data_IF_311895015288
#
_entry.id   IF_311895015288
#
_cell.length_a   1.000
_cell.length_b   1.000
_cell.length_c   1.000
_cell.angle_alpha   90.00
_cell.angle_beta   90.00
_cell.angle_gamma   90.00
#
_symmetry.space_group_name_H-M   'P 1'
#
loop_
_entity.id
_entity.type
_entity.pdbx_description
1 polymer ?
#
# COMPACT_ATOMS: atom_id res chain seq x y z
N UNK A 1 -31.68 -7.96 12.73
CA UNK A 1 -30.88 -6.89 13.86
C UNK A 1 -29.43 -7.28 13.82
N UNK A 2 -29.34 -8.25 13.96
CA UNK A 2 -27.57 -8.22 14.47
C UNK A 2 -26.86 -8.33 13.14
N UNK A 3 -27.24 -8.81 12.05
CA UNK A 3 -26.65 -8.95 10.97
C UNK A 3 -26.45 -7.22 10.27
N UNK A 4 -27.62 -6.82 10.64
CA UNK A 4 -27.28 -5.06 9.65
C UNK A 4 -26.37 -4.58 10.98
N UNK A 5 -25.99 -4.90 12.27
CA UNK A 5 -25.54 -4.40 12.91
C UNK A 5 -23.64 -4.70 12.05
N UNK A 6 -23.66 -5.86 11.84
CA UNK A 6 -22.56 -6.39 11.40
C UNK A 6 -22.24 -5.61 9.95
N UNK A 7 -23.21 -5.75 9.07
CA UNK A 7 -22.71 -4.73 7.79
C UNK A 7 -22.70 -3.40 8.12
N UNK A 8 -23.41 -2.48 9.33
CA UNK A 8 -22.89 -0.95 9.35
C UNK A 8 -21.27 -0.95 9.80
N UNK A 9 -20.70 -2.05 10.38
CA UNK A 9 -19.59 -2.54 11.39
C UNK A 9 -18.91 -2.09 10.08
N UNK A 10 -18.59 -3.39 9.04
CA UNK A 10 -17.92 -3.35 8.10
C UNK A 10 -17.80 -2.55 6.77
N UNK A 11 -19.37 -1.64 6.46
CA UNK A 11 -19.28 -0.39 5.49
C UNK A 11 -17.92 0.84 6.39
N UNK A 12 -18.25 0.99 7.86
CA UNK A 12 -17.37 1.54 8.80
C UNK A 12 -15.94 1.02 8.40
N UNK A 13 -15.79 0.28 7.94
CA UNK A 13 -13.89 -0.18 7.95
C UNK A 13 -13.81 -0.47 6.75
N UNK A 14 -14.61 -0.35 5.69
CA UNK A 14 -14.25 -0.13 4.23
C UNK A 14 -14.04 1.30 3.83
N UNK A 15 -14.98 2.18 4.86
CA UNK A 15 -14.63 4.14 4.82
C UNK A 15 -13.18 3.99 5.10
N UNK A 16 -13.02 3.42 6.21
CA UNK A 16 -11.46 3.61 6.86
C UNK A 16 -10.43 3.02 5.63
N UNK A 17 -10.85 2.19 5.12
CA UNK A 17 -9.64 1.28 3.93
C UNK A 17 -9.65 2.44 2.73
N UNK A 18 -10.53 3.11 2.32
CA UNK A 18 -10.93 4.00 1.52
C UNK A 18 -10.07 5.11 1.85
N UNK A 19 -10.23 5.81 3.31
CA UNK A 19 -9.56 7.30 3.71
C UNK A 19 -7.64 6.96 3.51
N UNK A 20 -7.55 5.92 3.94
CA UNK A 20 -6.65 5.11 3.60
C UNK A 20 -5.39 5.05 2.68
N UNK A 21 -6.25 4.83 1.43
CA UNK A 21 -5.77 5.06 0.01
C UNK A 21 -5.84 6.16 -0.51
N UNK A 22 -6.55 7.28 -0.29
CA UNK A 22 -6.88 8.64 -0.55
C UNK A 22 -5.42 9.35 0.16
N UNK A 23 -4.86 8.54 0.81
CA UNK A 23 -3.68 9.16 1.66
C UNK A 23 -2.17 8.34 1.15
N UNK A 24 -3.16 7.30 0.34
CA UNK A 24 -1.36 6.48 -0.49
C UNK A 24 -1.07 5.48 0.36
N UNK A 25 -1.89 5.14 1.41
CA UNK A 25 -1.21 4.14 2.71
C UNK A 25 -0.94 2.81 1.59
N UNK A 26 -1.53 2.39 0.48
CA UNK A 26 -1.42 0.92 0.29
C UNK A 26 -0.25 0.77 -0.86
N UNK A 27 0.19 2.26 -1.42
CA UNK A 27 0.83 2.46 -2.50
C UNK A 27 2.11 1.75 -2.12
N UNK A 28 2.82 1.30 -2.81
CA UNK A 28 4.23 0.88 -3.16
C UNK A 28 5.41 2.22 -3.15
N UNK A 29 6.45 2.00 -2.43
CA UNK A 29 7.53 2.99 -2.41
C UNK A 29 7.62 4.06 -3.49
N UNK A 30 7.61 2.86 -4.70
CA UNK A 30 7.39 3.36 -6.62
C UNK A 30 6.55 4.28 -7.03
N UNK A 31 5.32 3.42 -6.47
CA UNK A 31 3.96 4.48 -6.93
C UNK A 31 3.50 5.76 -6.26
N UNK A 32 4.42 5.86 -5.01
CA UNK A 32 4.28 6.95 -4.12
C UNK A 32 5.40 7.83 -5.03
N UNK A 33 6.44 7.23 -5.46
CA UNK A 33 7.49 8.31 -5.65
C UNK A 33 6.80 8.77 -7.41
N UNK A 34 6.67 7.98 -8.32
CA UNK A 34 6.18 8.26 -9.30
C UNK A 34 4.85 9.38 -9.27
N UNK A 35 3.98 9.30 -8.36
CA UNK A 35 2.82 10.64 -8.06
C UNK A 35 3.44 11.55 -7.95
N UNK A 36 4.34 11.54 -7.17
CA UNK A 36 5.45 12.56 -6.45
C UNK A 36 6.04 13.94 -7.53
N UNK A 37 6.64 12.41 -8.60
CA UNK A 37 7.39 13.10 -9.75
C UNK A 37 6.30 13.83 -10.67
N UNK A 38 5.08 13.21 -11.05
CA UNK A 38 4.35 14.00 -12.01
C UNK A 38 3.69 15.18 -11.57
N UNK A 39 3.45 15.08 -10.09
CA UNK A 39 3.02 16.47 -9.39
C UNK A 39 4.57 17.60 -9.67
N UNK A 40 5.45 16.93 -9.83
CA UNK A 40 6.54 18.02 -9.26
C UNK A 40 6.72 18.66 -11.30
N UNK A 41 6.71 17.30 -12.08
CA UNK A 41 6.25 17.55 -13.34
C UNK A 41 5.52 18.56 -13.90
N UNK A 42 4.52 18.62 -13.42
CA UNK A 42 3.18 19.16 -13.87
C UNK A 42 3.12 20.88 -13.59
N UNK A 43 3.81 20.78 -12.24
CA UNK A 43 3.88 21.94 -11.61
C UNK A 43 5.57 22.75 -12.22
N UNK A 44 6.50 22.23 -12.56
CA UNK A 44 7.15 22.90 -12.87
C UNK A 44 6.74 23.02 -14.75
N UNK A 45 6.25 22.37 -15.38
CA UNK A 45 5.29 22.38 -16.42
C UNK A 45 4.74 24.23 -16.35
N UNK A 46 4.15 23.97 -15.56
CA UNK A 46 3.01 25.68 -14.82
C UNK A 46 4.18 26.60 -14.98
N UNK A 47 5.15 26.47 -14.12
CA UNK A 47 5.70 27.45 -13.83
C UNK A 47 6.62 27.96 -15.04
N UNK A 48 6.89 27.25 -15.80
CA UNK A 48 7.75 27.43 -16.81
C UNK A 48 7.06 27.98 -17.99
N UNK A 49 5.60 27.39 -18.41
CA UNK A 49 4.84 28.27 -19.36
C UNK A 49 4.43 29.55 -18.76
N UNK A 50 3.93 29.48 -17.43
CA UNK A 50 3.77 31.50 -16.89
C UNK A 50 4.89 32.11 -16.90
N UNK A 51 6.57 31.20 -16.69
CA UNK A 51 7.18 32.39 -16.98
C UNK A 51 7.62 32.66 -18.26
N UNK A 52 7.20 32.04 -19.54
CA UNK A 52 6.95 32.39 -20.61
C UNK A 52 6.20 33.45 -21.55
N UNK A 53 5.08 33.04 -20.67
CA UNK A 53 3.97 34.16 -21.38
C UNK A 53 4.43 35.49 -20.55
N UNK A 54 4.57 35.35 -19.25
CA UNK A 54 4.87 36.65 -18.19
C UNK A 54 6.11 37.37 -18.87
N UNK A 55 7.06 37.06 -19.67
CA UNK A 55 8.34 37.14 -20.36
C UNK A 55 7.76 37.89 -21.21
N UNK A 56 7.38 37.14 -22.51
CA UNK A 56 6.63 37.39 -23.87
C UNK A 56 6.00 39.02 -23.49
N UNK A 57 5.09 39.14 -22.37
CA UNK A 57 4.05 40.10 -22.31
C UNK A 57 4.90 40.99 -21.91
N UNK A 58 5.58 41.29 -21.02
CA UNK A 58 6.85 42.11 -20.58
C UNK A 58 7.64 42.54 -21.82
N UNK A 59 8.16 41.89 -22.69
CA UNK A 59 8.97 42.21 -23.83
C UNK A 59 8.12 43.30 -24.89
N UNK A 60 7.27 43.15 -24.54
CA UNK A 60 6.31 43.51 -25.56
C UNK A 60 5.46 44.88 -25.34
N UNK A 61 5.41 45.01 -23.79
CA UNK A 61 4.68 45.87 -23.19
C UNK A 61 6.13 47.14 -22.70
N UNK A 62 7.30 46.29 -22.48
CA UNK A 62 8.44 46.91 -22.34
C UNK A 62 8.34 47.52 -20.09
N UNK A 63 7.33 46.83 -19.88
CA UNK A 63 6.98 46.89 -18.39
C UNK A 63 7.58 46.32 -17.31
N UNK A 64 7.95 45.99 -16.30
CA UNK A 64 8.14 45.20 -15.33
C UNK A 64 7.44 44.89 -14.49
N UNK A 65 6.12 45.85 -14.38
CA UNK A 65 5.02 45.68 -13.49
C UNK A 65 3.97 44.47 -13.97
N UNK A 66 4.22 44.13 -15.73
CA UNK A 66 3.68 43.10 -16.01
C UNK A 66 4.17 41.92 -15.80
N UNK A 67 5.68 41.54 -15.54
CA UNK A 67 6.24 40.04 -15.04
C UNK A 67 5.91 40.00 -13.12
N UNK A 68 6.06 41.34 -12.75
CA UNK A 68 5.25 40.99 -11.05
C UNK A 68 3.90 40.73 -10.98
N UNK A 69 3.07 41.01 -12.09
CA UNK A 69 1.33 40.47 -11.95
C UNK A 69 1.64 38.97 -11.65
N UNK A 70 2.11 38.17 -12.47
CA UNK A 70 2.39 37.08 -12.28
C UNK A 70 2.86 35.96 -11.53
N UNK A 71 3.58 36.82 -10.63
CA UNK A 71 4.83 36.23 -9.35
C UNK A 71 3.58 35.81 -8.20
N UNK A 72 2.61 36.60 -8.08
CA UNK A 72 1.19 36.35 -6.99
C UNK A 72 0.05 35.55 -7.62
N UNK A 73 0.15 33.91 -7.38
CA UNK A 73 -1.09 33.28 -8.17
C UNK A 73 -2.00 33.26 -7.71
N UNK A 74 -3.38 33.36 -8.70
CA UNK A 74 -4.87 33.89 -7.84
C UNK A 74 -4.94 32.55 -7.15
N UNK A 75 -5.81 32.62 -5.80
CA UNK A 75 -6.64 31.61 -5.37
C UNK A 75 -6.94 30.34 -5.65
N UNK A 76 -7.30 30.35 -6.99
CA UNK A 76 -7.81 29.27 -7.90
C UNK A 76 -6.28 28.14 -8.92
N UNK A 77 -5.51 29.24 -8.50
CA UNK A 77 -4.18 28.43 -9.41
C UNK A 77 -3.17 27.74 -8.73
N UNK A 78 -3.13 27.66 -7.58
CA UNK A 78 -2.03 27.12 -6.82
C UNK A 78 -3.30 25.72 -6.51
N UNK A 79 -2.80 24.70 -6.17
CA UNK A 79 -3.16 23.21 -5.25
C UNK A 79 -2.47 24.12 -3.93
N UNK A 80 -3.67 24.15 -3.11
CA UNK A 80 -3.03 24.80 -1.53
C UNK A 80 -2.45 23.48 -0.90
N UNK A 81 -2.56 22.29 -1.16
CA UNK A 81 -1.81 21.35 -0.24
C UNK A 81 -0.08 22.29 -0.65
N UNK A 82 0.85 21.66 0.27
CA UNK A 82 2.13 21.25 0.45
C UNK A 82 2.49 20.00 0.50
N UNK A 83 2.78 19.91 -0.75
CA UNK A 83 3.32 18.20 -1.28
C UNK A 83 4.01 17.47 0.35
N UNK A 84 3.51 16.51 1.26
CA UNK A 84 3.96 16.27 2.56
C UNK A 84 5.32 15.32 2.02
N UNK A 85 5.99 16.39 2.90
CA UNK A 85 7.50 15.89 2.88
C UNK A 85 7.80 14.11 3.25
N UNK A 86 7.29 13.73 3.96
CA UNK A 86 7.53 12.44 3.93
C UNK A 86 6.25 11.62 3.67
N UNK A 87 6.10 10.78 3.72
CA UNK A 87 4.80 9.32 3.23
C UNK A 87 5.03 8.56 4.24
N UNK A 88 4.08 7.96 4.83
CA UNK A 88 4.14 6.25 5.43
C UNK A 88 3.46 5.73 4.75
N UNK A 89 3.77 4.75 4.57
CA UNK A 89 2.86 3.27 3.74
C UNK A 89 2.58 2.26 4.93
N UNK A 90 2.13 1.24 4.20
CA UNK A 90 1.89 -0.19 4.72
C UNK A 90 3.08 -1.04 4.97
N UNK A 91 4.04 -0.84 3.84
CA UNK A 91 4.69 -1.97 3.69
C UNK A 91 5.99 -1.64 4.14
N UNK A 92 5.78 -0.27 5.00
CA UNK A 92 6.89 -0.15 5.92
C UNK A 92 6.93 -0.71 7.27
N UNK A 93 5.28 -0.99 7.46
CA UNK A 93 5.69 -2.09 8.89
C UNK A 93 6.47 -3.18 8.63
N UNK A 94 6.93 -3.35 9.70
CA UNK A 94 7.79 -5.00 9.17
C UNK A 94 6.51 -6.15 9.79
N UNK A 95 6.98 -6.88 9.46
CA UNK A 95 6.05 -8.48 9.55
C UNK A 95 7.67 -9.61 9.70
N UNK A 96 6.46 -10.48 10.20
CA UNK A 96 7.50 -11.92 10.27
C UNK A 96 7.66 -12.34 11.78
N UNK A 97 7.09 -13.82 11.93
CA UNK A 97 7.88 -14.50 13.18
C UNK A 97 9.33 -14.70 13.48
N UNK A 98 10.72 -14.62 12.67
CA UNK A 98 11.28 -14.23 13.15
C UNK A 98 12.10 -12.83 13.12
N UNK A 99 11.35 -12.15 12.30
CA UNK A 99 11.98 -10.58 12.18
C UNK A 99 12.59 -9.81 13.08
N UNK A 100 13.40 -9.50 13.59
CA UNK A 100 14.13 -8.94 14.73
C UNK A 100 13.61 -7.25 14.66
N UNK A 101 12.86 -6.99 13.33
CA UNK A 101 12.56 -5.46 13.54
C UNK A 101 11.34 -5.37 14.41
N UNK A 102 10.14 -6.49 14.76
CA UNK A 102 9.23 -6.63 15.02
C UNK A 102 9.97 -7.50 16.84
N UNK A 103 10.20 -7.77 16.79
CA UNK A 103 10.92 -8.49 18.33
C UNK A 103 11.73 -7.56 19.19
N UNK A 104 10.99 -6.67 19.60
CA UNK A 104 11.30 -5.53 21.27
C UNK A 104 11.53 -6.62 22.21
N UNK A 105 11.26 -7.11 22.52
CA UNK A 105 10.86 -7.91 23.84
C UNK A 105 10.71 -9.81 23.61
N UNK A 106 11.00 -10.80 24.32
CA UNK A 106 10.43 -12.20 23.78
C UNK A 106 9.40 -12.50 25.07
N UNK A 107 7.97 -12.52 24.09
CA UNK A 107 7.02 -12.45 24.63
C UNK A 107 7.20 -14.11 25.59
N UNK A 108 6.42 -14.17 26.59
CA UNK A 108 6.62 -14.94 27.68
C UNK A 108 5.57 -16.67 27.02
N UNK A 109 5.82 -17.63 27.13
CA UNK A 109 5.79 -18.88 26.35
C UNK A 109 4.24 -19.39 26.44
N UNK A 110 3.61 -19.16 27.97
CA UNK A 110 1.74 -19.35 28.46
C UNK A 110 1.13 -17.94 27.89
N UNK A 111 1.79 -17.24 27.49
CA UNK A 111 1.10 -15.69 26.83
C UNK A 111 1.27 -16.38 25.03
N UNK A 112 1.84 -17.42 24.53
CA UNK A 112 1.77 -17.48 22.82
C UNK A 112 0.17 -18.62 22.57
N UNK A 113 -0.26 -18.05 21.56
CA UNK A 113 -1.19 -18.44 21.14
C UNK A 113 -0.63 -20.40 20.51
N UNK A 114 -1.41 -21.25 20.53
CA UNK A 114 -1.28 -22.42 20.39
C UNK A 114 -1.37 -22.75 18.80
N UNK A 115 -0.70 -23.44 17.95
CA UNK A 115 -0.78 -23.74 16.84
C UNK A 115 -2.26 -25.11 17.02
N UNK A 116 -2.79 -25.35 16.04
CA UNK A 116 -3.55 -26.33 15.95
C UNK A 116 -3.00 -27.32 15.71
N UNK A 117 -3.33 -29.05 16.25
CA UNK A 117 -3.28 -29.95 16.80
C UNK A 117 -4.26 -30.72 15.54
N UNK A 118 -3.47 -32.13 14.84
CA UNK A 118 -4.10 -33.15 14.13
C UNK A 118 -3.30 -33.71 14.42
N UNK A 119 -3.80 -35.37 14.42
CA UNK A 119 -2.94 -36.46 14.73
C UNK A 119 -3.61 -37.58 15.01
N UNK A 120 -3.70 -38.46 13.59
CA UNK A 120 -4.60 -39.88 13.41
C UNK A 120 -3.86 -40.23 12.82
N UNK A 121 -4.35 -41.86 12.23
CA UNK A 121 -3.73 -42.65 11.19
C UNK A 121 -3.77 -42.19 10.20
N UNK A 122 -4.82 -42.05 9.62
CA UNK A 122 -5.26 -41.16 8.23
C UNK A 122 -4.83 -39.80 7.48
N UNK A 123 -4.87 -38.91 8.17
CA UNK A 123 -4.29 -37.25 8.35
C UNK A 123 -3.35 -37.10 9.10
N UNK A 124 -2.87 -35.79 9.33
CA UNK A 124 -2.21 -35.19 9.97
C UNK A 124 -1.98 -33.38 9.62
N UNK A 125 -1.82 -32.65 10.60
CA UNK A 125 -0.98 -31.70 10.12
C UNK A 125 0.00 -30.91 11.03
N UNK A 126 1.07 -32.02 10.92
CA UNK A 126 2.26 -32.08 11.94
C UNK A 126 3.51 -32.45 10.30
N UNK A 127 3.10 -33.18 9.68
CA UNK A 127 4.25 -33.25 7.97
C UNK A 127 4.38 -31.89 7.68
N UNK A 128 3.54 -30.90 8.27
CA UNK A 128 4.23 -29.78 6.87
C UNK A 128 3.32 -28.52 7.43
N UNK A 129 3.97 -27.11 7.06
CA UNK A 129 3.41 -26.26 7.24
C UNK A 129 2.72 -25.25 6.45
N UNK A 130 1.66 -24.95 6.66
CA UNK A 130 1.11 -23.72 5.85
C UNK A 130 1.35 -22.24 6.09
N UNK A 131 2.08 -22.26 6.61
CA UNK A 131 3.08 -20.76 7.15
C UNK A 131 1.56 -20.14 8.10
N UNK A 132 1.85 -18.52 7.81
CA UNK A 132 0.97 -17.47 8.48
C UNK A 132 0.19 -17.00 7.42
N UNK A 133 -0.76 -15.97 7.47
CA UNK A 133 -1.68 -15.36 6.76
C UNK A 133 -1.18 -14.47 5.72
N UNK A 134 0.08 -14.00 5.58
CA UNK A 134 0.74 -13.03 5.10
C UNK A 134 2.27 -14.17 4.18
N UNK A 135 3.06 -14.44 5.17
CA UNK A 135 4.19 -15.09 4.73
C UNK A 135 3.68 -17.08 4.68
N UNK A 136 3.26 -17.15 3.81
CA UNK A 136 2.36 -18.25 3.42
C UNK A 136 3.55 -19.16 2.84
N UNK A 137 3.77 -20.69 2.37
CA UNK A 137 4.33 -21.76 2.46
C UNK A 137 3.22 -22.64 1.95
N UNK A 138 4.15 -23.53 1.22
CA UNK A 138 3.84 -24.72 0.54
C UNK A 138 4.14 -26.49 1.87
N UNK A 139 3.17 -26.41 2.18
CA UNK A 139 2.87 -27.71 3.02
C UNK A 139 3.62 -28.94 2.37
N UNK A 140 3.62 -29.07 1.02
CA UNK A 140 4.50 -29.95 0.88
C UNK A 140 5.85 -29.97 0.18
N UNK A 141 6.81 -31.02 0.06
CA UNK A 141 7.99 -30.49 0.11
C UNK A 141 8.28 -30.46 -1.67
N UNK A 142 9.74 -30.05 -1.69
CA UNK A 142 9.69 -29.83 -3.08
C UNK A 142 9.86 -31.30 -4.18
N UNK A 143 10.01 -32.67 -3.66
CA UNK A 143 9.49 -33.83 -4.56
C UNK A 143 8.32 -34.28 -4.76
N UNK A 144 7.29 -33.70 -3.84
CA UNK A 144 5.58 -34.28 -3.78
C UNK A 144 5.09 -33.05 -4.44
N UNK A 145 5.43 -32.03 -4.96
CA UNK A 145 4.85 -30.76 -4.90
C UNK A 145 4.45 -31.19 -7.00
N UNK A 146 5.01 -31.97 -7.75
CA UNK A 146 5.07 -32.19 -8.88
C UNK A 146 3.42 -33.42 -9.07
N UNK A 147 3.58 -33.59 -7.95
CA UNK A 147 2.11 -34.83 -8.07
C UNK A 147 1.50 -34.31 -6.82
N UNK A 148 1.09 -33.19 -6.53
CA UNK A 148 0.51 -32.82 -5.36
C UNK A 148 -1.03 -33.37 -5.77
N UNK A 149 -1.74 -33.03 -6.91
CA UNK A 149 -2.69 -34.20 -6.89
C UNK A 149 -3.68 -35.27 -6.54
N UNK A 150 -2.10 -36.12 -6.27
CA UNK A 150 -2.47 -37.71 -5.43
C UNK A 150 -2.01 -37.49 -4.49
N UNK A 151 -2.55 -36.18 -3.85
CA UNK A 151 -2.46 -35.98 -1.88
C UNK A 151 -3.79 -35.58 -2.01
N UNK A 152 -4.85 -35.56 -2.50
CA UNK A 152 -6.31 -34.84 -2.83
C UNK A 152 -7.34 -35.67 -2.74
N UNK A 153 -8.14 -36.17 -2.07
CA UNK A 153 -9.23 -36.52 -2.58
C UNK A 153 -10.01 -35.54 -4.01
N UNK A 154 -10.06 -34.42 -3.91
CA UNK A 154 -10.70 -33.92 -4.85
C UNK A 154 -9.67 -32.55 -5.32
N UNK A 155 -9.52 -32.27 -6.76
CA UNK A 155 -8.60 -31.82 -7.12
C UNK A 155 -9.60 -30.38 -8.72
N UNK A 156 -9.08 -29.42 -8.14
CA UNK A 156 -10.24 -28.02 -8.94
C UNK A 156 -8.93 -27.73 -9.85
N UNK A 157 -8.56 -27.70 -10.73
CA UNK A 157 -7.13 -27.10 -11.81
C UNK A 157 -7.62 -25.89 -11.95
N UNK A 158 -6.32 -25.42 -12.03
CA UNK A 158 -6.41 -23.55 -12.45
C UNK A 158 -7.07 -23.07 -13.42
N UNK A 159 -7.70 -22.15 -13.93
CA UNK A 159 -8.06 -21.62 -15.26
C UNK A 159 -6.82 -21.13 -16.11
N UNK A 160 -6.58 -21.38 -17.07
CA UNK A 160 -5.51 -21.13 -18.09
C UNK A 160 -5.94 -20.20 -18.77
#
# INVERSE_FOLDING_TARGET
MYQGIVDAVNLLQLGVADDLNEHGFWNSAKEDRDERLKYFDKEQNRLNKLWEGSFKRAVLTNSFEELCRDVIPGDDEVNTGVLPQVSWRFNMIPYGKENEDAILFDTPAHDMPLRSMALNFTYNNLSGDWGDYIDRQDNKNALLRPSRQMFTDVYIPGTK
#
